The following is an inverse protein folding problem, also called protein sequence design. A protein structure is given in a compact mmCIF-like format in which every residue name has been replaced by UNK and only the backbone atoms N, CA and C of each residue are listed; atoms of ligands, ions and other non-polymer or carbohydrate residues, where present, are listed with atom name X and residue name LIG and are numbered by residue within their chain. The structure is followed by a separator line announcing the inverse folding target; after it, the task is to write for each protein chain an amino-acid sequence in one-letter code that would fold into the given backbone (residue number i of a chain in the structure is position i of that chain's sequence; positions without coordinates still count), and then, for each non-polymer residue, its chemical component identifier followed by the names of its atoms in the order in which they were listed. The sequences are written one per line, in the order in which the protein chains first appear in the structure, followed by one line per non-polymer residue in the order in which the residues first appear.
data_IF_264281561358
#
_entry.id   IF_264281561358
#
_cell.length_a   1.000
_cell.length_b   1.000
_cell.length_c   1.000
_cell.angle_alpha   90.00
_cell.angle_beta   90.00
_cell.angle_gamma   90.00
#
_symmetry.space_group_name_H-M   'P 1'
#
loop_
_entity.id
_entity.type
_entity.pdbx_description
1 polymer ?
#
# COMPACT_ATOMS: atom_id res chain seq x y z
N UNK A 1 -13.13 -9.37 -27.35
CA UNK A 1 -13.54 -9.72 -26.22
C UNK A 1 -12.49 -8.56 -25.11
N UNK A 2 -12.80 -8.04 -23.92
CA UNK A 2 -11.62 -7.62 -22.98
C UNK A 2 -11.14 -9.11 -22.21
N UNK A 3 -9.92 -8.89 -22.58
CA UNK A 3 -9.07 -9.78 -21.88
C UNK A 3 -9.63 -10.60 -20.15
N UNK A 4 -9.20 -10.83 -19.21
CA UNK A 4 -9.38 -11.27 -18.02
C UNK A 4 -8.73 -10.05 -17.28
N UNK A 5 -7.75 -9.99 -17.55
CA UNK A 5 -6.55 -8.74 -17.08
C UNK A 5 -7.26 -7.40 -17.01
N UNK A 6 -8.18 -7.33 -18.23
CA UNK A 6 -8.61 -5.50 -18.82
C UNK A 6 -10.04 -6.09 -17.63
N UNK A 7 -10.84 -6.91 -17.70
CA UNK A 7 -11.68 -6.91 -16.59
C UNK A 7 -11.57 -6.76 -15.17
N UNK A 8 -10.22 -7.46 -14.82
CA UNK A 8 -9.75 -7.20 -13.25
C UNK A 8 -9.45 -5.66 -13.48
N UNK A 9 -8.79 -5.07 -14.21
CA UNK A 9 -8.49 -3.72 -14.08
C UNK A 9 -9.61 -2.60 -14.46
N UNK A 10 -10.64 -3.39 -15.38
CA UNK A 10 -11.93 -2.14 -15.46
C UNK A 10 -12.35 -2.27 -14.45
N UNK A 11 -13.00 -3.38 -13.27
CA UNK A 11 -13.28 -3.35 -11.88
C UNK A 11 -12.73 -2.93 -11.21
N UNK A 12 -11.53 -2.54 -11.36
CA UNK A 12 -10.30 -1.93 -10.19
C UNK A 12 -10.48 -0.26 -10.58
N UNK A 13 -10.68 0.35 -11.94
CA UNK A 13 -10.99 1.38 -12.75
C UNK A 13 -12.42 2.11 -12.18
N UNK A 14 -13.41 1.24 -11.80
CA UNK A 14 -14.91 1.41 -11.29
C UNK A 14 -14.80 1.62 -10.76
N UNK A 15 -13.87 1.49 -9.13
CA UNK A 15 -14.23 1.25 -7.93
C UNK A 15 -13.33 3.17 -7.75
N UNK A 16 -12.31 2.66 -8.23
CA UNK A 16 -11.22 4.27 -8.28
C UNK A 16 -12.04 5.57 -8.95
N UNK A 17 -12.50 5.30 -10.42
CA UNK A 17 -13.49 6.67 -10.40
C UNK A 17 -15.08 7.35 -9.68
N UNK A 18 -15.36 6.11 -8.73
CA UNK A 18 -16.08 6.40 -7.70
C UNK A 18 -15.16 7.12 -6.56
N UNK A 19 -14.12 7.49 -6.23
CA UNK A 19 -13.64 8.33 -4.92
C UNK A 19 -13.21 9.53 -5.88
N UNK A 20 -12.72 9.82 -6.74
CA UNK A 20 -12.30 10.81 -7.31
C UNK A 20 -13.22 12.34 -7.46
N UNK A 21 -14.03 12.36 -7.24
CA UNK A 21 -15.09 13.41 -7.15
C UNK A 21 -15.30 14.30 -5.86
N UNK A 22 -13.43 15.14 -5.50
CA UNK A 22 -14.03 16.29 -4.51
C UNK A 22 -12.59 16.84 -4.34
N UNK A 23 -13.04 18.18 -4.30
CA UNK A 23 -12.30 19.21 -4.60
C UNK A 23 -10.55 19.11 -3.94
N UNK A 24 -9.61 18.63 -4.94
CA UNK A 24 -8.60 17.95 -3.85
C UNK A 24 -7.20 19.10 -3.94
N UNK A 25 -7.39 20.17 -3.94
CA UNK A 25 -6.46 21.75 -3.60
C UNK A 25 -6.51 22.93 -3.40
N UNK A 26 -5.93 22.96 -1.84
CA UNK A 26 -5.89 23.86 -1.32
C UNK A 26 -5.02 24.12 -0.01
N UNK A 27 -5.00 22.90 0.96
CA UNK A 27 -4.62 23.18 1.92
C UNK A 27 -3.31 22.83 2.15
N UNK A 28 -2.75 23.23 2.79
CA UNK A 28 -1.10 22.69 3.39
C UNK A 28 -0.81 22.82 5.22
N UNK A 29 0.06 22.26 5.58
CA UNK A 29 0.62 22.13 6.92
C UNK A 29 -0.24 23.00 7.78
N UNK A 30 0.32 24.35 7.56
CA UNK A 30 -0.13 25.09 8.30
C UNK A 30 -1.60 25.43 9.04
N UNK A 31 -1.95 24.90 7.82
CA UNK A 31 -3.69 25.58 7.51
C UNK A 31 -4.24 23.77 8.57
N UNK A 32 -3.86 23.38 8.98
CA UNK A 32 -4.32 21.68 9.67
C UNK A 32 -3.53 21.79 11.33
N UNK A 33 -1.90 22.50 11.14
CA UNK A 33 -1.64 22.28 11.88
C UNK A 33 -2.09 22.64 13.91
N UNK A 34 -1.63 21.50 14.54
CA UNK A 34 -2.06 22.20 16.32
C UNK A 34 -0.65 22.88 16.74
N UNK A 35 -0.92 23.14 17.97
CA UNK A 35 -0.33 24.07 18.60
C UNK A 35 0.60 23.35 19.52
N UNK A 36 2.03 22.91 19.65
CA UNK A 36 2.93 21.78 19.91
C UNK A 36 2.45 21.91 21.53
N UNK A 37 2.31 21.12 22.33
CA UNK A 37 2.78 20.87 23.72
C UNK A 37 4.09 20.54 23.93
N UNK A 38 4.55 21.25 25.04
CA UNK A 38 5.93 21.04 25.49
C UNK A 38 6.33 20.65 26.77
N UNK A 39 7.23 19.39 27.32
CA UNK A 39 7.62 19.45 28.37
C UNK A 39 9.24 19.44 28.75
N UNK A 40 9.91 20.11 29.56
CA UNK A 40 11.41 20.08 29.68
C UNK A 40 11.99 18.78 29.54
N UNK A 41 13.16 18.37 28.96
CA UNK A 41 13.99 17.42 29.25
C UNK A 41 13.92 16.61 30.71
N UNK A 42 14.28 16.93 31.85
CA UNK A 42 13.91 16.69 32.84
C UNK A 42 13.04 16.33 33.75
N UNK A 43 11.51 16.39 32.96
CA UNK A 43 10.55 16.45 33.76
C UNK A 43 10.66 14.46 33.71
N UNK A 44 9.60 14.15 34.67
CA UNK A 44 9.34 12.50 34.95
C UNK A 44 8.41 12.40 33.54
N UNK A 45 8.81 10.76 33.49
CA UNK A 45 7.69 10.36 32.71
C UNK A 45 6.17 10.56 33.29
N UNK A 46 6.00 10.56 34.48
CA UNK A 46 4.37 10.65 34.96
C UNK A 46 4.18 12.17 34.73
N UNK A 47 4.85 12.83 34.67
CA UNK A 47 4.88 14.59 34.56
C UNK A 47 4.28 14.38 32.90
N UNK A 48 4.78 13.90 32.06
CA UNK A 48 5.18 14.31 30.78
C UNK A 48 3.15 13.67 30.88
N UNK A 49 3.64 12.38 31.30
CA UNK A 49 1.94 11.69 31.18
C UNK A 49 0.77 12.42 31.29
N UNK A 50 0.70 13.15 32.79
CA UNK A 50 -0.28 14.31 33.18
C UNK A 50 -0.38 15.13 32.44
N UNK A 51 0.30 15.79 31.90
CA UNK A 51 0.52 16.74 30.64
C UNK A 51 -0.25 16.33 29.46
N UNK A 52 -0.26 15.25 28.81
CA UNK A 52 -0.75 14.28 27.66
C UNK A 52 -2.07 14.03 28.28
N UNK A 53 -2.77 13.69 29.26
CA UNK A 53 -3.81 13.82 29.85
C UNK A 53 -4.59 14.63 29.86
N UNK A 54 -4.48 15.48 30.51
CA UNK A 54 -4.54 16.86 30.97
C UNK A 54 -5.12 17.53 29.50
N UNK A 55 -4.19 17.89 28.61
CA UNK A 55 -4.63 18.44 27.30
C UNK A 55 -5.42 17.24 26.06
N UNK A 56 -5.56 15.76 26.38
CA UNK A 56 -5.99 15.48 25.37
C UNK A 56 -5.14 15.12 24.08
N UNK A 57 -4.10 14.37 24.69
CA UNK A 57 -2.76 14.57 23.46
C UNK A 57 -2.04 13.43 23.69
N UNK A 58 -1.69 12.80 22.30
CA UNK A 58 -1.25 11.37 22.62
C UNK A 58 0.26 11.38 22.14
N UNK A 59 1.01 13.09 22.20
CA UNK A 59 2.51 12.91 22.52
C UNK A 59 2.33 14.25 22.93
N UNK A 60 4.02 14.80 23.12
CA UNK A 60 4.55 15.79 23.47
C UNK A 60 5.27 16.30 22.97
N UNK A 61 6.12 17.18 22.88
CA UNK A 61 7.58 17.60 21.96
C UNK A 61 8.38 17.56 23.64
N UNK A 62 9.71 17.64 23.30
CA UNK A 62 10.68 17.24 24.33
C UNK A 62 11.55 18.69 24.12
N UNK A 63 11.74 19.57 24.94
CA UNK A 63 12.58 20.70 24.98
C UNK A 63 13.62 20.82 26.27
N UNK A 64 15.33 21.27 25.63
CA UNK A 64 15.52 21.57 26.08
C UNK A 64 16.44 23.12 25.79
N UNK A 65 16.43 23.73 27.00
CA UNK A 65 16.77 25.54 26.99
C UNK A 65 16.36 26.02 25.85
N UNK A 66 14.79 26.03 25.75
CA UNK A 66 14.29 27.02 24.39
C UNK A 66 13.99 26.19 22.79
N UNK A 67 14.64 24.85 23.15
CA UNK A 67 14.89 24.19 21.58
C UNK A 67 14.37 22.52 21.93
N UNK A 68 13.37 22.45 20.82
CA UNK A 68 13.07 21.58 20.66
C UNK A 68 13.81 20.17 20.15
N UNK A 69 14.42 19.18 21.16
CA UNK A 69 15.25 18.23 20.75
C UNK A 69 15.11 16.66 20.54
N UNK A 70 13.55 16.32 21.09
CA UNK A 70 13.16 15.67 20.85
C UNK A 70 11.31 15.24 20.60
N UNK A 71 10.76 14.44 20.61
CA UNK A 71 8.86 13.95 20.87
C UNK A 71 9.08 12.55 21.67
N UNK A 72 8.11 12.72 22.59
CA UNK A 72 7.79 11.48 23.50
C UNK A 72 5.99 11.26 23.12
N UNK A 73 5.86 9.89 22.69
CA UNK A 73 4.38 9.58 22.81
C UNK A 73 3.93 8.75 23.39
N UNK A 74 2.48 8.52 23.85
CA UNK A 74 2.10 7.41 24.71
C UNK A 74 2.97 5.58 24.55
N UNK A 75 3.42 5.91 23.15
CA UNK A 75 4.03 4.46 22.82
C UNK A 75 5.25 3.90 23.53
N UNK A 76 6.28 5.65 23.53
CA UNK A 76 7.21 5.51 24.03
C UNK A 76 7.12 5.22 25.90
N UNK A 77 6.33 5.60 26.54
CA UNK A 77 5.45 5.53 27.76
C UNK A 77 5.35 4.67 28.33
N UNK A 78 4.36 3.55 27.22
CA UNK A 78 3.90 2.09 27.60
C UNK A 78 5.32 1.00 27.25
N UNK A 79 6.39 1.38 26.17
CA UNK A 79 6.87 0.48 26.10
C UNK A 79 8.26 0.91 27.67
N UNK A 80 8.09 2.02 28.05
CA UNK A 80 8.89 2.43 29.43
C UNK A 80 8.47 1.43 30.60
N UNK A 81 7.17 1.53 30.80
CA UNK A 81 6.74 0.54 31.51
C UNK A 81 6.89 -1.02 31.66
N UNK A 82 6.59 -1.31 30.35
CA UNK A 82 7.16 -2.56 29.58
C UNK A 82 8.21 -3.25 30.04
N UNK A 83 9.44 -1.83 30.16
CA UNK A 83 10.84 -2.28 30.27
C UNK A 83 10.95 -2.75 32.43
N UNK A 84 9.60 -2.52 33.10
CA UNK A 84 10.03 -1.56 34.07
C UNK A 84 10.61 -0.59 34.87
N UNK A 85 10.78 0.20 33.71
CA UNK A 85 10.90 1.77 34.43
C UNK A 85 9.84 2.83 34.96
N UNK A 86 11.05 3.03 35.93
CA UNK A 86 9.92 3.65 37.07
C UNK A 86 9.54 5.09 36.80
N UNK A 87 8.22 5.60 36.79
CA UNK A 87 7.87 6.70 35.28
C UNK A 87 7.97 8.04 36.68
N UNK A 88 8.36 7.71 37.42
CA UNK A 88 8.43 8.58 39.37
C UNK A 88 9.71 9.05 38.92
N UNK A 89 10.86 8.23 38.88
CA UNK A 89 12.11 8.79 38.91
C UNK A 89 12.91 9.12 37.35
N UNK A 90 12.31 8.31 36.18
CA UNK A 90 13.06 8.26 34.80
C UNK A 90 12.52 9.14 34.19
N UNK A 91 13.53 10.50 33.48
CA UNK A 91 13.18 11.35 32.89
C UNK A 91 12.56 10.55 31.33
N UNK A 92 11.92 12.05 31.34
CA UNK A 92 11.28 11.88 29.63
C UNK A 92 12.14 11.63 28.64
N UNK A 93 13.15 12.52 28.75
CA UNK A 93 14.16 12.86 27.39
C UNK A 93 14.79 11.19 27.47
N UNK A 94 14.96 10.46 28.27
CA UNK A 94 15.27 9.02 28.05
C UNK A 94 14.69 7.84 27.25
N UNK A 95 13.48 8.42 27.41
CA UNK A 95 12.71 7.41 26.63
C UNK A 95 11.84 8.28 25.35
N UNK A 96 12.35 9.78 24.85
CA UNK A 96 12.11 10.28 23.70
C UNK A 96 12.70 9.60 22.35
N UNK A 97 11.57 10.06 21.24
CA UNK A 97 12.90 9.95 20.05
C UNK A 97 13.25 11.63 20.09
N UNK A 98 14.77 11.41 19.89
CA UNK A 98 15.55 12.40 18.96
C UNK A 98 15.25 12.71 17.58
N UNK A 99 15.55 13.97 17.60
CA UNK A 99 14.96 14.62 16.25
C UNK A 99 13.71 14.98 15.80
N UNK A 100 12.88 15.55 16.25
CA UNK A 100 11.38 15.37 15.69
C UNK A 100 11.53 15.56 14.04
N UNK A 101 10.72 14.68 13.24
CA UNK A 101 10.37 14.93 11.75
C UNK A 101 9.91 15.78 11.73
N UNK A 102 10.06 16.69 10.69
CA UNK A 102 9.65 17.70 10.05
C UNK A 102 9.18 18.56 8.80
N UNK A 103 8.22 19.33 8.28
CA UNK A 103 7.72 20.06 7.07
C UNK A 103 7.58 21.02 7.25
N UNK A 104 7.57 21.92 6.38
CA UNK A 104 7.39 23.53 6.05
C UNK A 104 6.15 24.06 6.35
N UNK A 105 5.59 24.62 6.71
CA UNK A 105 4.01 25.21 6.73
C UNK A 105 3.60 25.45 5.44
N UNK A 106 4.16 25.12 4.71
CA UNK A 106 3.61 25.63 3.26
C UNK A 106 3.56 24.07 2.31
N UNK A 107 4.22 23.04 2.98
CA UNK A 107 3.96 21.36 2.56
C UNK A 107 2.94 21.22 2.07
N UNK A 108 1.74 20.85 1.15
CA UNK A 108 0.59 20.29 0.85
C UNK A 108 0.72 19.25 1.56
N UNK A 109 -0.68 18.83 1.90
CA UNK A 109 -1.34 17.37 2.61
C UNK A 109 -0.97 16.56 1.42
N UNK A 110 -0.84 16.31 0.40
CA UNK A 110 -0.40 14.85 -0.40
C UNK A 110 0.92 14.79 0.04
N UNK A 111 2.20 15.74 0.03
CA UNK A 111 3.39 16.11 0.21
C UNK A 111 3.60 15.23 1.63
N UNK A 112 2.38 15.70 2.64
CA UNK A 112 2.70 15.46 4.38
C UNK A 112 2.02 13.76 4.65
N UNK A 113 1.02 13.07 3.61
CA UNK A 113 0.79 11.84 3.34
C UNK A 113 1.89 10.91 3.37
N UNK A 114 2.44 11.60 1.97
CA UNK A 114 3.92 11.10 1.15
C UNK A 114 4.83 10.75 2.40
N UNK A 115 5.02 11.83 3.21
CA UNK A 115 6.10 11.18 4.28
C UNK A 115 5.74 10.86 5.64
N UNK A 116 4.73 10.71 5.96
CA UNK A 116 4.02 9.84 6.97
C UNK A 116 4.07 8.22 6.54
N UNK A 117 3.61 7.96 5.72
CA UNK A 117 3.29 6.51 5.20
C UNK A 117 4.87 6.15 4.56
N UNK A 118 5.70 6.77 4.09
CA UNK A 118 7.29 6.54 3.64
C UNK A 118 8.29 5.63 4.84
N UNK A 119 7.54 6.58 5.57
CA UNK A 119 9.04 6.20 7.03
C UNK A 119 7.74 5.53 8.68
N UNK A 120 6.79 5.53 8.10
CA UNK A 120 6.01 4.79 9.04
C UNK A 120 5.65 5.23 10.53
N UNK A 121 5.69 6.81 10.22
CA UNK A 121 5.58 7.93 11.71
C UNK A 121 4.11 8.23 11.47
N UNK A 122 3.37 8.23 12.87
CA UNK A 122 2.29 8.70 12.98
C UNK A 122 2.11 10.49 12.76
N UNK A 123 2.95 11.23 13.01
CA UNK A 123 3.17 12.53 13.64
C UNK A 123 4.23 13.26 12.75
N UNK A 124 4.53 14.46 12.47
CA UNK A 124 5.16 15.96 12.05
C UNK A 124 4.88 16.93 12.61
N UNK A 125 6.64 17.24 13.24
CA UNK A 125 6.68 18.58 13.37
C UNK A 125 6.42 19.46 12.25
N UNK A 126 5.91 20.94 12.55
CA UNK A 126 5.50 21.72 11.36
C UNK A 126 6.61 23.05 11.50
N UNK A 127 7.10 23.43 10.60
CA UNK A 127 8.09 24.46 10.80
C UNK A 127 8.15 25.41 9.87
N UNK A 128 8.33 26.55 10.94
CA UNK A 128 8.29 28.02 10.46
C UNK A 128 9.77 29.14 10.67
N UNK A 129 10.67 29.30 9.29
CA UNK A 129 11.73 29.63 9.47
C UNK A 129 12.91 28.89 10.52
N UNK A 130 12.61 27.55 10.44
CA UNK A 130 13.92 26.21 10.93
C UNK A 130 13.36 25.96 12.34
N UNK A 131 12.05 26.89 12.64
CA UNK A 131 11.50 26.49 14.07
C UNK A 131 10.42 25.51 14.09
N UNK A 132 10.29 24.98 15.64
CA UNK A 132 9.17 24.23 15.25
C UNK A 132 7.42 24.88 15.64
N UNK A 133 6.55 25.15 14.84
CA UNK A 133 5.80 26.12 15.22
C UNK A 133 4.40 24.77 15.60
N UNK A 134 4.21 23.77 14.90
CA UNK A 134 3.16 23.30 14.99
C UNK A 134 3.34 21.43 14.58
N UNK A 135 2.25 20.78 15.24
CA UNK A 135 2.60 19.58 14.85
C UNK A 135 1.31 18.97 14.44
N UNK A 136 1.30 17.66 13.59
CA UNK A 136 0.94 17.70 12.25
C UNK A 136 0.62 15.91 12.98
N UNK A 137 -0.35 15.25 12.85
CA UNK A 137 -0.85 13.56 12.93
C UNK A 137 -1.24 13.14 11.51
N UNK A 138 -1.65 12.14 11.47
CA UNK A 138 -2.29 11.61 10.37
C UNK A 138 -3.69 11.60 10.45
N UNK A 139 -4.08 11.71 11.46
CA UNK A 139 -5.68 11.62 12.08
C UNK A 139 -6.40 13.31 11.22
N UNK A 140 -5.57 14.29 10.96
CA UNK A 140 -5.68 15.58 10.28
C UNK A 140 -5.88 14.92 8.94
N UNK A 141 -5.15 14.31 8.18
CA UNK A 141 -5.12 14.13 7.02
C UNK A 141 -6.44 13.08 6.81
N UNK A 142 -6.55 12.45 7.67
CA UNK A 142 -8.10 11.81 7.54
C UNK A 142 -9.01 12.05 7.05
N UNK A 143 -9.35 13.16 8.26
CA UNK A 143 -10.60 13.86 8.00
C UNK A 143 -10.59 14.98 6.89
N UNK A 144 -9.61 15.21 5.76
CA UNK A 144 -10.10 15.55 4.62
C UNK A 144 -9.95 14.70 3.61
N UNK A 145 -9.81 13.19 4.03
CA UNK A 145 -10.00 12.68 2.97
C UNK A 145 -11.18 11.73 2.97
N UNK A 146 -12.21 12.05 2.69
CA UNK A 146 -13.42 11.72 3.18
C UNK A 146 -13.79 10.55 2.37
N UNK A 147 -13.84 9.71 1.49
CA UNK A 147 -14.46 8.40 0.83
C UNK A 147 -13.71 7.11 0.58
N UNK A 148 -14.16 6.46 1.64
CA UNK A 148 -13.51 5.07 1.59
C UNK A 148 -14.53 4.25 0.94
N UNK A 149 -14.42 3.25 -0.72
CA UNK A 149 -14.96 2.27 -0.74
C UNK A 149 -14.20 0.66 -0.49
N UNK A 150 -14.48 0.26 1.13
CA UNK A 150 -14.65 -0.46 1.87
C UNK A 150 -15.56 -0.81 2.90
N UNK A 151 -15.66 -2.71 2.65
CA UNK A 151 -16.79 -3.06 4.30
C UNK A 151 -15.88 -3.19 5.28
N UNK A 152 -16.92 -2.98 6.69
CA UNK A 152 -15.63 -3.32 7.42
C UNK A 152 -14.50 -4.95 7.63
N UNK A 153 -15.61 -5.62 7.40
CA UNK A 153 -14.60 -6.74 6.75
C UNK A 153 -13.36 -6.64 5.99
N UNK A 154 -13.46 -5.46 4.99
CA UNK A 154 -12.27 -5.08 4.41
C UNK A 154 -11.44 -4.44 5.00
N UNK A 155 -11.63 -3.97 5.88
CA UNK A 155 -11.06 -2.82 7.01
C UNK A 155 -10.53 -3.52 7.67
N UNK A 156 -11.25 -4.19 8.93
CA UNK A 156 -11.17 -4.44 10.15
C UNK A 156 -9.61 -5.61 10.45
N UNK A 157 -8.64 -5.29 11.57
CA UNK A 157 -7.53 -6.18 12.13
C UNK A 157 -8.73 -7.39 12.65
N UNK A 158 -7.58 -8.69 13.44
CA UNK A 158 -7.89 -9.36 14.44
C UNK A 158 -7.61 -8.73 15.48
N UNK A 159 -8.74 -9.18 16.28
CA UNK A 159 -9.29 -8.42 17.74
C UNK A 159 -8.11 -9.17 18.85
N UNK A 160 -7.75 -8.72 20.05
CA UNK A 160 -7.23 -9.41 20.93
C UNK A 160 -8.51 -8.80 22.29
N UNK A 161 -9.12 -9.99 22.57
CA UNK A 161 -9.58 -10.17 23.79
C UNK A 161 -9.38 -10.70 25.07
N UNK A 162 -9.21 -10.12 26.36
CA UNK A 162 -8.83 -10.51 27.66
C UNK A 162 -9.88 -10.32 28.13
N UNK A 163 -9.81 -11.45 29.41
CA UNK A 163 -10.32 -10.92 31.01
C UNK A 163 -10.15 -9.79 31.93
N UNK A 164 -10.99 -9.67 32.52
CA UNK A 164 -11.02 -8.74 32.96
C UNK A 164 -10.35 -8.48 34.24
N UNK A 165 -9.72 -9.52 34.91
CA UNK A 165 -9.02 -9.91 35.90
C UNK A 165 -7.53 -9.70 35.70
N UNK A 166 -7.43 -9.10 34.40
CA UNK A 166 -5.72 -9.39 33.26
C UNK A 166 -5.52 -7.90 33.93
N UNK A 167 -4.03 -8.10 34.13
CA UNK A 167 -3.29 -6.73 34.27
C UNK A 167 -3.19 -5.56 33.44
N UNK A 168 -2.48 -4.06 33.88
CA UNK A 168 -2.13 -3.47 32.67
C UNK A 168 -1.25 -3.90 32.30
N UNK A 169 -0.13 -4.81 33.08
CA UNK A 169 0.84 -4.97 32.18
C UNK A 169 0.58 -6.13 30.95
N UNK A 170 -0.78 -7.06 31.36
CA UNK A 170 -1.08 -8.05 30.01
C UNK A 170 -1.92 -7.18 28.97
N UNK A 171 -2.42 -6.05 29.32
CA UNK A 171 -3.46 -5.30 28.35
C UNK A 171 -2.14 -4.71 27.70
N UNK A 172 -1.14 -3.87 28.08
CA UNK A 172 0.04 -3.46 27.38
C UNK A 172 0.40 -4.35 26.70
N UNK A 173 0.98 -5.70 26.96
CA UNK A 173 1.34 -6.81 26.14
C UNK A 173 0.55 -7.73 25.25
N UNK A 174 -0.66 -7.55 25.44
CA UNK A 174 -1.49 -7.66 23.98
C UNK A 174 -1.47 -6.73 23.28
N UNK A 175 -1.45 -5.48 23.41
CA UNK A 175 -1.38 -4.45 22.55
C UNK A 175 -0.02 -4.39 21.32
N UNK A 176 -0.09 -4.42 20.13
CA UNK A 176 1.06 -4.45 19.18
C UNK A 176 1.04 -3.25 18.33
N UNK A 177 2.00 -3.02 17.09
CA UNK A 177 2.09 -2.11 16.29
C UNK A 177 0.86 -1.33 15.57
N UNK A 178 0.60 -3.13 15.30
CA UNK A 178 -0.37 -2.84 14.27
C UNK A 178 -1.91 -2.84 15.40
N UNK A 179 -2.30 -3.35 16.60
CA UNK A 179 -3.36 -2.76 17.32
C UNK A 179 -3.05 -1.92 18.68
N UNK A 180 -3.46 -1.02 18.47
CA UNK A 180 -2.91 -0.02 19.60
C UNK A 180 -4.01 -0.29 20.79
N UNK A 181 -5.21 -0.94 20.88
CA UNK A 181 -5.90 -1.38 21.62
C UNK A 181 -6.66 -2.89 22.03
N UNK A 182 -6.87 -3.01 23.31
CA UNK A 182 -7.19 -4.80 23.63
C UNK A 182 -8.79 -4.47 24.08
N UNK A 183 -9.58 -5.30 23.51
CA UNK A 183 -10.80 -5.75 24.42
C UNK A 183 -10.96 -6.19 25.32
N UNK A 184 -11.72 -6.31 26.19
CA UNK A 184 -12.15 -6.81 27.64
C UNK A 184 -13.77 -7.42 27.52
N UNK A 185 -13.64 -9.06 27.83
CA UNK A 185 -15.56 -9.43 28.28
C UNK A 185 -15.23 -9.41 29.17
N UNK A 186 -16.75 -9.68 29.96
CA UNK A 186 -16.91 -9.79 31.05
C UNK A 186 -18.79 -10.16 30.54
N UNK A 187 -18.80 -11.46 31.13
CA UNK A 187 -20.23 -11.77 31.00
C UNK A 187 -20.68 -11.60 29.19
N UNK A 188 -21.98 -10.82 28.91
CA UNK A 188 -22.50 -10.00 28.43
C UNK A 188 -22.05 -8.64 27.71
N UNK A 189 -21.08 -8.15 28.62
CA UNK A 189 -20.48 -6.66 28.48
C UNK A 189 -19.27 -7.06 28.13
N UNK A 190 -19.05 -5.95 26.80
CA UNK A 190 -18.07 -5.38 26.28
C UNK A 190 -16.96 -4.17 26.44
N UNK A 191 -16.02 -4.04 26.78
CA UNK A 191 -14.85 -2.98 27.19
C UNK A 191 -13.98 -2.66 25.94
N UNK A 192 -12.93 -1.62 26.09
CA UNK A 192 -12.23 -1.37 25.49
C UNK A 192 -11.13 -1.00 26.18
N UNK A 193 -9.75 -1.07 26.10
CA UNK A 193 -8.50 -0.25 26.75
C UNK A 193 -7.70 0.14 26.03
N UNK A 194 -6.91 1.17 25.82
CA UNK A 194 -6.09 1.67 24.26
C UNK A 194 -5.07 2.47 25.33
N UNK A 195 -4.04 2.85 24.06
CA UNK A 195 -2.98 3.54 24.84
C UNK A 195 -3.35 4.56 25.59
N UNK A 196 -3.27 5.44 25.46
CA UNK A 196 -4.52 6.79 26.44
C UNK A 196 -5.17 6.15 27.63
N UNK A 197 -5.66 4.88 27.76
CA UNK A 197 -6.27 4.39 29.18
C UNK A 197 -5.15 4.21 29.29
N UNK A 198 -3.91 3.62 29.23
CA UNK A 198 -2.88 3.63 30.06
C UNK A 198 -2.10 4.84 30.61
N UNK A 199 -2.03 5.94 29.83
CA UNK A 199 -1.04 7.11 30.43
C UNK A 199 -1.87 7.26 30.72
N UNK A 200 -3.27 7.36 30.83
CA UNK A 200 -3.88 8.18 32.25
C UNK A 200 -3.89 6.92 33.65
N UNK A 201 -3.67 5.54 33.21
CA UNK A 201 -3.13 4.91 34.69
C UNK A 201 -2.29 5.69 34.93
N UNK A 202 -1.33 5.70 34.32
CA UNK A 202 0.31 6.11 34.66
C UNK A 202 0.26 7.64 35.87
N UNK A 203 -0.32 8.11 34.49
CA UNK A 203 -0.64 9.78 35.29
C UNK A 203 -1.20 9.54 36.69
N UNK A 204 -2.17 8.93 37.09
CA UNK A 204 -2.91 8.59 37.99
C UNK A 204 -2.22 8.01 39.65
N UNK A 205 -1.05 7.01 39.02
CA UNK A 205 -0.48 6.88 40.23
C UNK A 205 -0.35 5.22 40.00
N UNK A 206 -1.15 4.53 38.88
CA UNK A 206 -1.47 3.49 38.61
C UNK A 206 -0.36 2.39 38.36
N UNK A 207 0.12 1.26 39.09
CA UNK A 207 1.23 0.13 38.52
C UNK A 207 1.20 -0.99 37.57
N UNK A 208 1.84 -1.21 37.00
CA UNK A 208 1.91 -2.56 36.15
C UNK A 208 0.45 -3.36 36.35
N UNK A 209 0.92 -3.67 37.62
CA UNK A 209 0.14 -4.64 38.34
C UNK A 209 -1.54 -4.31 38.42
N UNK A 210 -2.04 -3.01 37.75
CA UNK A 210 -3.20 -2.74 38.39
C UNK A 210 -4.35 -3.58 37.48
N UNK A 211 -5.12 -3.88 38.11
CA UNK A 211 -6.51 -4.77 37.00
C UNK A 211 -6.91 -4.12 36.07
N UNK A 212 -7.31 -4.36 34.79
CA UNK A 212 -8.01 -3.50 33.39
C UNK A 212 -8.93 -3.34 33.97
N UNK A 213 -10.15 -3.59 34.93
CA UNK A 213 -11.41 -3.61 35.25
C UNK A 213 -11.46 -2.33 36.01
N UNK A 214 -9.69 -1.42 36.17
CA UNK A 214 -10.39 -0.35 36.86
C UNK A 214 -9.97 1.10 35.76
N UNK A 215 -9.70 1.03 34.41
CA UNK A 215 -9.35 1.54 33.75
C UNK A 215 -10.42 1.73 32.43
N UNK A 216 -10.78 0.36 31.94
CA UNK A 216 -11.93 0.10 31.44
C UNK A 216 -12.77 0.66 30.96
N UNK A 217 -13.03 0.94 29.70
CA UNK A 217 -13.74 1.68 29.16
C UNK A 217 -15.05 1.04 28.25
N UNK A 218 -16.31 1.27 28.72
CA UNK A 218 -17.99 0.49 28.28
C UNK A 218 -17.51 0.85 26.79
N UNK A 219 -17.49 -0.38 25.34
CA UNK A 219 -17.74 -0.17 24.25
C UNK A 219 -19.41 0.13 23.80
N UNK A 220 -19.10 1.76 23.69
CA UNK A 220 -20.43 2.18 23.30
C UNK A 220 -21.01 2.12 22.21
N UNK A 221 -20.18 1.65 20.91
CA UNK A 221 -20.23 1.73 19.68
C UNK A 221 -19.52 0.20 18.89
N UNK A 222 -20.37 -0.56 18.48
CA UNK A 222 -19.96 -1.79 17.54
C UNK A 222 -20.70 -1.34 15.89
N UNK A 223 -19.56 -1.79 15.42
CA UNK A 223 -19.94 -1.95 13.49
C UNK A 223 -20.34 -3.24 12.96
N UNK A 224 -21.34 -3.55 11.90
CA UNK A 224 -21.53 -5.08 11.84
C UNK A 224 -20.35 -5.34 10.63
N UNK A 225 -20.14 -6.31 10.34
CA UNK A 225 -19.17 -7.00 9.29
C UNK A 225 -18.99 -6.45 7.74
N UNK A 226 -20.46 -6.58 7.57
CA UNK A 226 -20.93 -5.97 6.31
C UNK A 226 -21.22 -4.38 6.12
N UNK A 227 -21.32 -4.08 7.29
CA UNK A 227 -21.41 -2.47 7.30
C UNK A 227 -20.30 -1.77 6.11
N UNK A 228 -20.83 -0.60 5.42
CA UNK A 228 -19.75 0.22 4.64
C UNK A 228 -19.21 0.91 5.90
N UNK A 229 -17.62 1.07 5.52
CA UNK A 229 -16.32 1.61 6.33
C UNK A 229 -17.00 3.51 6.84
N UNK A 230 -17.70 3.67 5.44
CA UNK A 230 -17.93 5.28 6.15
C UNK A 230 -18.93 5.04 7.03
N UNK A 231 -19.72 4.10 7.62
CA UNK A 231 -20.26 4.50 9.09
C UNK A 231 -19.04 4.51 10.20
N UNK A 232 -18.23 3.66 10.42
CA UNK A 232 -17.02 3.84 10.83
C UNK A 232 -16.41 5.20 10.71
N UNK A 233 -16.46 5.86 9.74
CA UNK A 233 -15.79 7.60 9.78
C UNK A 233 -16.85 8.40 10.48
N UNK A 234 -18.09 7.95 10.45
CA UNK A 234 -19.23 8.80 11.10
C UNK A 234 -19.41 8.68 12.34
N UNK A 235 -19.08 7.85 12.41
CA UNK A 235 -19.26 7.21 14.27
C UNK A 235 -17.83 7.81 15.23
N UNK A 236 -16.35 7.47 14.49
CA UNK A 236 -15.53 8.30 14.50
C UNK A 236 -15.79 9.62 14.98
N UNK A 237 -15.80 10.34 13.84
CA UNK A 237 -16.35 12.24 14.10
C UNK A 237 -16.94 12.26 14.96
N UNK A 238 -18.27 11.34 14.91
CA UNK A 238 -19.47 12.28 15.70
C UNK A 238 -19.55 11.86 17.41
N UNK A 239 -18.79 10.86 17.75
CA UNK A 239 -18.38 10.37 19.05
C UNK A 239 -16.93 10.66 19.66
N UNK A 240 -15.68 11.25 18.50
CA UNK A 240 -14.65 11.19 18.89
C UNK A 240 -14.10 9.77 19.62
N UNK A 241 -14.34 9.45 18.96
CA UNK A 241 -13.54 7.84 19.05
C UNK A 241 -12.76 7.28 18.00
N UNK A 242 -11.96 6.11 18.20
CA UNK A 242 -11.01 6.25 17.28
C UNK A 242 -10.84 4.40 16.63
N UNK A 243 -12.12 4.09 17.61
CA UNK A 243 -11.74 2.30 17.38
C UNK A 243 -13.18 1.67 17.66
N UNK A 244 -13.20 0.76 16.48
CA UNK A 244 -14.88 0.37 16.98
C UNK A 244 -15.22 -1.41 16.42
N UNK A 245 -15.14 -2.20 17.62
CA UNK A 245 -15.40 -3.53 17.42
C UNK A 245 -16.04 -4.02 16.25
N UNK A 246 -15.65 -4.34 15.46
CA UNK A 246 -16.65 -5.51 14.22
C UNK A 246 -17.68 -6.43 14.82
N UNK A 247 -18.69 -6.66 14.57
CA UNK A 247 -19.39 -7.45 15.07
C UNK A 247 -20.14 -8.31 13.86
N UNK A 248 -20.34 -9.58 14.35
CA UNK A 248 -20.68 -10.64 12.95
C UNK A 248 -21.57 -11.73 13.71
N UNK A 249 -22.94 -12.00 13.32
CA UNK A 249 -23.93 -12.95 14.27
C UNK A 249 -23.94 -12.68 15.45
N UNK A 250 -23.50 -11.04 16.10
CA UNK A 250 -23.20 -10.99 17.52
C UNK A 250 -22.11 -11.24 18.32
N UNK A 251 -21.15 -11.42 17.68
CA UNK A 251 -19.55 -11.88 18.21
C UNK A 251 -19.00 -10.90 17.84
N UNK A 252 -17.64 -10.43 18.48
CA UNK A 252 -17.04 -9.62 18.35
C UNK A 252 -15.72 -10.52 17.30
N UNK A 253 -15.28 -10.16 16.23
CA UNK A 253 -14.91 -11.01 15.46
C UNK A 253 -13.37 -10.13 14.80
N UNK A 254 -13.30 -8.92 15.17
CA UNK A 254 -12.26 -7.98 14.77
C UNK A 254 -12.46 -6.21 15.14
N UNK A 255 -11.48 -5.59 14.84
CA UNK A 255 -11.65 -4.42 15.19
C UNK A 255 -11.35 -3.28 13.83
N UNK A 256 -11.86 -1.79 14.00
CA UNK A 256 -11.68 -1.22 12.59
C UNK A 256 -11.34 0.27 13.41
N UNK A 257 -9.96 0.75 13.26
CA UNK A 257 -9.39 2.08 13.86
C UNK A 257 -9.61 3.07 12.81
N UNK A 258 -9.35 3.99 13.00
CA UNK A 258 -9.12 5.12 12.08
C UNK A 258 -7.75 5.27 11.32
N UNK A 259 -6.65 4.35 11.30
CA UNK A 259 -5.58 3.66 10.65
C UNK A 259 -6.07 2.92 9.55
N UNK A 260 -7.23 2.33 10.01
CA UNK A 260 -7.67 1.00 9.14
C UNK A 260 -8.05 1.98 7.58
N UNK A 261 -8.63 3.07 7.83
CA UNK A 261 -9.47 3.74 7.12
C UNK A 261 -8.52 4.37 6.21
N UNK A 262 -7.07 4.62 6.61
CA UNK A 262 -5.82 5.35 5.70
C UNK A 262 -5.01 3.98 5.33
N UNK A 263 -5.55 2.87 5.46
CA UNK A 263 -4.92 1.67 4.85
C UNK A 263 -5.01 1.31 3.08
N UNK A 264 -6.60 2.07 2.95
CA UNK A 264 -6.86 2.20 1.50
C UNK A 264 -6.39 3.50 0.90
N UNK A 265 -5.76 4.38 1.46
CA UNK A 265 -4.61 5.29 0.49
C UNK A 265 -3.22 4.66 0.76
N UNK A 266 -2.60 3.66 1.25
CA UNK A 266 -1.29 3.19 1.09
C UNK A 266 -1.10 2.58 0.14
N UNK A 267 -2.38 2.23 -1.19
CA UNK A 267 -1.84 2.14 -2.35
C UNK A 267 -1.76 3.76 -2.97
N UNK A 268 -2.48 4.74 -2.71
CA UNK A 268 -2.03 5.73 -3.78
C UNK A 268 -0.61 6.48 -2.85
N UNK A 269 -0.10 6.01 -2.14
CA UNK A 269 1.44 6.01 -1.80
C UNK A 269 2.44 5.25 -1.78
N UNK A 270 2.34 4.23 -2.32
CA UNK A 270 3.03 3.70 -3.18
C UNK A 270 3.05 3.62 -4.80
N UNK A 271 4.39 4.10 -5.47
CA UNK A 271 4.74 4.96 -6.41
C UNK A 271 5.33 3.94 -7.01
N UNK A 272 5.32 4.16 -8.64
CA UNK A 272 6.07 2.75 -9.50
C UNK A 272 7.64 2.90 -9.31
N UNK A 273 8.55 3.71 -8.16
CA UNK A 273 9.94 3.39 -8.06
C UNK A 273 9.45 2.51 -6.98
N UNK A 274 8.63 2.50 -5.96
CA UNK A 274 8.69 1.18 -5.00
C UNK A 274 8.06 -0.01 -5.42
N UNK A 275 7.45 -0.24 -6.06
CA UNK A 275 6.96 -1.36 -7.01
C UNK A 275 7.45 -1.93 -8.22
N UNK A 276 8.82 -1.20 -8.72
CA UNK A 276 9.60 -1.08 -10.11
C UNK A 276 10.75 -2.39 -9.40
N UNK A 277 10.46 -3.40 -9.66
CA UNK A 277 11.52 -4.39 -9.29
C UNK A 277 12.22 -5.24 -10.46
N UNK A 278 11.90 -4.80 -11.76
CA UNK A 278 12.47 -5.89 -13.11
C UNK A 278 13.33 -4.91 -13.68
N UNK A 279 14.38 -5.22 -13.84
CA UNK A 279 15.24 -4.61 -15.33
C UNK A 279 14.56 -5.21 -16.05
N UNK A 280 14.42 -4.38 -17.48
CA UNK A 280 13.82 -4.62 -18.43
C UNK A 280 15.25 -4.74 -19.67
N UNK A 281 15.60 -5.71 -20.20
CA UNK A 281 16.19 -5.72 -21.58
C UNK A 281 15.98 -4.95 -22.52
N UNK A 282 16.75 -4.60 -23.37
CA UNK A 282 16.83 -3.77 -24.44
C UNK A 282 17.85 -4.31 -25.30
N UNK A 283 17.32 -3.88 -26.83
CA UNK A 283 18.09 -4.04 -28.14
C UNK A 283 18.13 -3.12 -28.97
N UNK A 284 18.90 -2.60 -30.01
CA UNK A 284 19.25 -1.92 -30.98
C UNK A 284 17.98 -1.81 -31.83
N UNK A 285 17.44 -0.73 -32.81
CA UNK A 285 16.14 -1.07 -33.53
C UNK A 285 17.24 -1.92 -34.94
N UNK A 286 18.37 -2.04 -35.18
CA UNK A 286 19.05 -2.83 -35.92
C UNK A 286 18.79 -4.25 -35.48
N UNK A 287 18.81 -4.98 -34.46
CA UNK A 287 18.85 -6.02 -34.05
C UNK A 287 17.96 -6.88 -35.26
N UNK A 288 17.97 -8.34 -35.12
CA UNK A 288 16.95 -9.58 -35.44
C UNK A 288 16.05 -9.79 -34.83
N UNK A 289 14.73 -9.94 -35.64
CA UNK A 289 13.59 -10.82 -34.83
C UNK A 289 14.26 -11.40 -33.76
N UNK A 290 14.97 -12.48 -33.90
CA UNK A 290 15.75 -13.93 -33.27
C UNK A 290 15.93 -12.52 -31.85
N UNK A 291 17.19 -11.98 -32.13
CA UNK A 291 17.53 -11.34 -31.34
C UNK A 291 17.06 -11.01 -29.93
N UNK A 292 15.94 -10.21 -30.69
CA UNK A 292 14.71 -9.60 -29.35
C UNK A 292 13.83 -11.03 -28.98
N UNK A 293 13.53 -11.64 -29.93
CA UNK A 293 12.96 -12.99 -28.68
C UNK A 293 13.77 -13.53 -27.84
N UNK A 294 15.31 -13.90 -27.74
CA UNK A 294 15.99 -14.43 -26.83
C UNK A 294 16.81 -13.15 -25.94
N UNK A 295 16.36 -11.88 -26.03
CA UNK A 295 16.18 -10.75 -24.71
C UNK A 295 15.31 -10.92 -24.13
N UNK A 296 14.01 -11.53 -24.52
CA UNK A 296 13.12 -11.55 -23.52
C UNK A 296 12.75 -12.20 -22.83
N UNK A 297 12.90 -11.66 -21.20
CA UNK A 297 12.70 -12.49 -20.19
C UNK A 297 11.26 -13.06 -20.09
N UNK A 298 10.89 -14.13 -20.04
CA UNK A 298 9.38 -14.84 -20.69
C UNK A 298 8.98 -15.07 -19.44
N UNK A 299 9.63 -14.95 -18.17
CA UNK A 299 9.03 -14.78 -16.63
C UNK A 299 8.61 -13.87 -15.93
N UNK A 300 9.21 -12.95 -15.78
CA UNK A 300 9.65 -11.73 -15.40
C UNK A 300 8.64 -10.39 -15.94
N UNK A 301 9.57 -10.32 -17.29
CA UNK A 301 8.80 -9.20 -17.84
C UNK A 301 8.26 -9.24 -19.08
N UNK A 302 8.51 -10.35 -19.56
CA UNK A 302 7.78 -11.04 -21.01
C UNK A 302 7.77 -9.51 -22.05
N UNK A 303 9.00 -9.13 -22.52
CA UNK A 303 9.19 -7.64 -23.35
C UNK A 303 10.43 -7.81 -23.48
N UNK A 304 11.25 -6.90 -24.34
CA UNK A 304 12.38 -6.26 -24.51
C UNK A 304 12.44 -4.87 -25.13
N UNK A 305 12.81 -3.86 -24.90
CA UNK A 305 12.96 -2.11 -25.32
C UNK A 305 13.54 -2.29 -26.56
N UNK A 306 13.09 -1.62 -27.64
CA UNK A 306 13.41 -1.33 -28.72
C UNK A 306 14.13 -0.11 -28.55
N UNK A 307 15.62 0.32 -28.75
CA UNK A 307 16.34 1.51 -28.33
C UNK A 307 17.36 2.09 -29.86
N UNK A 308 17.01 3.05 -29.86
CA UNK A 308 18.30 4.09 -30.84
C UNK A 308 19.44 3.32 -31.21
N UNK A 309 20.01 3.03 -31.94
CA UNK A 309 21.47 2.29 -31.97
C UNK A 309 22.43 3.37 -32.01
N UNK A 310 22.43 4.56 -31.87
CA UNK A 310 22.94 5.88 -31.47
C UNK A 310 23.38 5.54 -29.84
N UNK A 311 22.47 5.24 -28.98
CA UNK A 311 22.08 5.49 -27.73
C UNK A 311 22.82 4.04 -27.01
N UNK A 312 23.08 2.73 -27.47
CA UNK A 312 23.03 1.81 -27.36
C UNK A 312 22.23 1.31 -25.88
N UNK A 313 22.45 0.19 -25.01
CA UNK A 313 21.59 -0.52 -24.15
C UNK A 313 21.53 0.03 -22.86
N UNK A 314 22.78 0.34 -22.21
CA UNK A 314 22.88 1.11 -21.11
C UNK A 314 22.18 2.31 -20.92
N UNK A 315 22.05 2.41 -19.78
CA UNK A 315 21.04 3.64 -19.10
C UNK A 315 20.55 4.69 -19.79
N UNK A 316 19.37 3.77 -20.55
CA UNK A 316 18.73 4.19 -21.93
C UNK A 316 17.38 5.60 -21.45
N UNK A 317 17.69 6.82 -22.15
CA UNK A 317 16.95 7.91 -21.77
C UNK A 317 15.20 7.17 -22.69
N UNK A 318 14.45 7.91 -22.10
CA UNK A 318 13.37 8.45 -22.70
C UNK A 318 12.96 8.38 -24.09
N UNK A 319 14.09 9.77 -25.10
CA UNK A 319 13.49 9.93 -25.77
C UNK A 319 14.28 9.09 -26.89
N UNK A 320 15.43 8.03 -26.29
CA UNK A 320 15.83 7.11 -27.27
C UNK A 320 15.02 5.41 -27.29
N UNK A 321 13.73 5.69 -26.67
CA UNK A 321 13.03 4.19 -27.05
C UNK A 321 11.87 4.47 -27.78
N UNK A 322 12.31 3.86 -29.00
CA UNK A 322 11.68 3.76 -30.02
C UNK A 322 10.51 2.56 -29.92
N UNK A 323 10.61 1.39 -29.43
CA UNK A 323 9.67 0.81 -29.62
C UNK A 323 9.49 -0.44 -28.44
N UNK A 324 8.79 -1.14 -28.27
CA UNK A 324 8.75 -2.10 -27.35
C UNK A 324 8.06 -3.31 -28.22
N UNK A 325 8.96 -4.80 -27.80
CA UNK A 325 8.07 -6.22 -28.49
C UNK A 325 8.08 -6.72 -27.16
N UNK A 326 6.74 -7.59 -26.96
CA UNK A 326 6.11 -8.34 -26.19
C UNK A 326 6.04 -9.72 -26.95
N UNK A 327 5.80 -10.65 -25.72
CA UNK A 327 5.89 -11.82 -26.13
C UNK A 327 3.97 -11.81 -27.21
N UNK A 328 3.18 -11.41 -27.04
CA UNK A 328 2.65 -10.94 -28.30
C UNK A 328 2.56 -10.88 -29.79
N UNK A 329 3.50 -9.88 -29.56
CA UNK A 329 4.30 -9.45 -30.98
C UNK A 329 4.76 -10.75 -31.62
N UNK A 330 5.67 -11.56 -30.65
CA UNK A 330 6.39 -12.81 -31.36
C UNK A 330 5.04 -14.10 -31.64
N UNK A 331 4.18 -14.13 -30.86
CA UNK A 331 2.62 -15.30 -31.33
C UNK A 331 2.84 -14.23 -32.40
N UNK A 332 2.16 -13.21 -32.49
CA UNK A 332 1.64 -12.84 -33.63
C UNK A 332 2.97 -12.88 -35.08
N UNK A 333 3.69 -12.33 -35.12
CA UNK A 333 4.80 -13.16 -35.71
C UNK A 333 5.17 -14.66 -36.43
N UNK A 334 5.08 -15.56 -35.22
CA UNK A 334 4.89 -17.24 -35.87
C UNK A 334 3.23 -17.51 -36.67
N UNK A 335 2.57 -16.50 -36.04
CA UNK A 335 1.31 -16.81 -36.72
C UNK A 335 1.39 -16.29 -37.86
N UNK A 336 1.74 -15.34 -38.32
CA UNK A 336 2.07 -14.64 -39.67
C UNK A 336 3.43 -14.96 -40.61
N UNK A 337 4.42 -16.01 -39.80
CA UNK A 337 5.43 -17.10 -40.76
C UNK A 337 6.68 -16.28 -41.14
N UNK A 338 7.00 -15.11 -40.19
CA UNK A 338 7.91 -14.07 -40.09
C UNK A 338 8.79 -14.74 -40.28
N UNK A 339 10.16 -13.83 -41.40
CA UNK A 339 11.53 -14.05 -41.19
C UNK A 339 12.17 -13.92 -39.60
N UNK A 340 12.93 -14.76 -38.98
CA UNK A 340 13.43 -14.17 -37.61
C UNK A 340 14.97 -13.14 -37.83
N UNK A 341 15.22 -13.55 -39.16
CA UNK A 341 16.68 -12.52 -39.79
C UNK A 341 16.07 -11.06 -39.97
N UNK A 342 14.93 -10.93 -40.19
CA UNK A 342 14.17 -9.67 -40.17
C UNK A 342 14.46 -8.52 -39.17
N UNK A 343 14.38 -7.15 -39.65
CA UNK A 343 14.70 -6.35 -38.46
C UNK A 343 13.41 -6.09 -37.35
N UNK A 344 14.18 -6.28 -36.08
CA UNK A 344 12.90 -6.13 -35.06
C UNK A 344 12.22 -5.02 -34.89
N UNK A 345 12.22 -3.87 -36.21
CA UNK A 345 11.00 -2.94 -36.39
C UNK A 345 9.70 -3.18 -37.00
N UNK A 346 10.24 -4.52 -37.52
CA UNK A 346 8.90 -4.74 -38.47
C UNK A 346 7.57 -5.36 -37.62
N UNK A 347 8.61 -5.58 -36.32
CA UNK A 347 7.03 -6.36 -35.55
C UNK A 347 6.95 -5.57 -33.90
N UNK A 348 7.22 -4.24 -33.68
CA UNK A 348 7.60 -3.87 -32.42
C UNK A 348 6.50 -2.80 -32.91
N UNK A 349 5.86 -2.34 -31.21
CA UNK A 349 4.92 -1.57 -30.88
C UNK A 349 5.61 -0.14 -30.86
N UNK A 350 5.78 0.64 -31.93
CA UNK A 350 6.66 2.12 -32.23
C UNK A 350 5.70 3.27 -30.88
N UNK A 351 4.87 3.03 -30.44
CA UNK A 351 4.17 3.60 -29.57
C UNK A 351 4.35 2.94 -27.87
N UNK A 352 5.25 3.53 -27.40
CA UNK A 352 5.45 3.11 -25.94
C UNK A 352 5.51 3.95 -24.89
N UNK A 353 3.88 3.78 -24.27
CA UNK A 353 3.68 4.37 -23.27
C UNK A 353 4.31 4.13 -21.97
N UNK A 354 4.71 5.38 -21.55
CA UNK A 354 5.95 5.68 -19.79
C UNK A 354 4.61 5.74 -19.09
N UNK A 355 5.38 5.39 -17.53
CA UNK A 355 4.92 6.20 -16.37
C UNK A 355 6.18 6.84 -15.57
N UNK A 356 5.58 8.25 -14.96
CA UNK A 356 6.77 8.73 -13.91
C UNK A 356 7.18 7.94 -12.77
N UNK A 357 8.11 7.32 -12.74
CA UNK A 357 8.78 6.81 -10.97
C UNK A 357 8.09 7.21 -10.30
N UNK A 358 7.59 8.39 -9.60
CA UNK A 358 6.50 9.21 -9.01
C UNK A 358 5.33 8.72 -8.95
N UNK A 359 4.63 8.38 -10.09
CA UNK A 359 3.42 8.16 -10.33
C UNK A 359 2.56 6.97 -9.39
N UNK A 360 1.56 7.21 -9.11
CA UNK A 360 1.27 6.32 -8.12
C UNK A 360 0.21 4.97 -8.58
N UNK A 361 -0.05 3.72 -7.95
CA UNK A 361 -0.45 3.10 -8.38
C UNK A 361 -2.03 3.19 -9.15
N UNK A 362 -2.81 3.88 -9.26
CA UNK A 362 -4.19 4.95 -9.50
C UNK A 362 -3.51 5.24 -10.89
N UNK A 363 -2.44 5.52 -11.47
CA UNK A 363 -1.93 6.19 -12.88
C UNK A 363 -1.46 5.09 -12.94
N UNK A 364 -1.10 4.35 -12.93
CA UNK A 364 -0.17 2.93 -13.04
C UNK A 364 -1.48 1.98 -13.94
N UNK A 365 -2.53 1.85 -13.30
CA UNK A 365 -3.93 1.63 -13.61
C UNK A 365 -4.69 1.97 -14.52
N UNK A 366 -4.68 3.25 -14.26
CA UNK A 366 -5.23 4.01 -15.52
C UNK A 366 -4.62 4.22 -16.71
N UNK A 367 -3.19 4.11 -16.94
CA UNK A 367 -2.59 3.76 -18.30
C UNK A 367 -2.13 2.77 -18.58
N UNK A 368 -2.72 1.53 -17.61
CA UNK A 368 -2.81 0.14 -18.75
C UNK A 368 -3.67 -0.31 -18.61
N UNK A 369 -5.01 0.40 -18.90
CA UNK A 369 -6.59 0.62 -18.80
C UNK A 369 -6.80 1.44 -19.81
N UNK A 370 -6.03 2.87 -19.94
CA UNK A 370 -6.02 3.42 -20.81
C UNK A 370 -5.51 2.87 -22.29
N UNK A 371 -4.77 2.70 -22.60
CA UNK A 371 -3.79 2.36 -23.72
C UNK A 371 -3.90 0.97 -23.82
N UNK A 372 -4.22 0.06 -22.92
CA UNK A 372 -4.89 -1.65 -23.58
C UNK A 372 -3.42 -1.79 -23.17
N UNK A 373 -2.24 -1.39 -22.54
CA UNK A 373 -1.04 -2.16 -21.71
C UNK A 373 -1.16 -2.60 -21.07
N UNK A 374 -0.23 -3.75 -20.85
CA UNK A 374 0.14 -4.58 -19.66
C UNK A 374 1.23 -4.18 -18.84
N UNK A 375 2.46 -3.68 -19.89
CA UNK A 375 4.02 -3.13 -19.85
C UNK A 375 4.17 -1.83 -19.89
N UNK A 376 4.51 -1.23 -18.73
CA UNK A 376 5.12 0.43 -18.58
C UNK A 376 6.40 0.47 -18.13
N UNK A 377 7.14 1.28 -19.22
CA UNK A 377 8.76 1.41 -18.58
C UNK A 377 8.87 2.78 -17.87
N UNK A 378 9.44 2.54 -16.35
CA UNK A 378 9.34 3.75 -15.75
C UNK A 378 10.43 4.39 -15.90
N UNK A 379 10.36 5.68 -15.67
CA UNK A 379 11.07 7.05 -16.03
C UNK A 379 11.54 7.62 -15.16
N UNK A 380 12.15 8.11 -15.20
CA UNK A 380 12.91 9.09 -13.53
C UNK A 380 12.74 10.84 -14.36
N UNK A 381 12.01 11.23 -13.25
CA UNK A 381 12.38 12.67 -14.35
C UNK A 381 11.55 13.00 -15.52
N UNK A 382 11.16 12.37 -16.43
CA UNK A 382 10.71 12.35 -17.45
C UNK A 382 12.34 12.61 -18.34
N UNK A 383 13.32 11.63 -17.95
CA UNK A 383 14.60 11.72 -18.37
C UNK A 383 14.90 10.38 -18.72
N UNK A 384 15.39 9.43 -17.67
CA UNK A 384 15.81 7.79 -17.76
C UNK A 384 15.52 6.73 -17.19
N UNK A 385 15.39 6.36 -18.21
CA UNK A 385 14.37 4.28 -17.73
C UNK A 385 15.36 4.12 -16.11
N UNK A 386 14.50 3.51 -15.51
CA UNK A 386 14.78 2.74 -14.16
C UNK A 386 14.49 1.31 -14.02
N UNK A 387 13.19 0.77 -15.19
CA UNK A 387 13.24 -0.15 -15.11
C UNK A 387 11.63 -0.24 -15.99
N UNK A 388 11.02 -1.77 -15.66
CA UNK A 388 9.83 -1.58 -16.58
C UNK A 388 8.74 -2.17 -15.12
N UNK A 389 7.55 -1.86 -15.14
CA UNK A 389 6.10 -2.34 -14.45
C UNK A 389 5.29 -2.80 -15.23
N UNK A 390 4.85 -4.36 -14.81
CA UNK A 390 3.85 -5.44 -15.45
C UNK A 390 2.49 -5.04 -14.44
N UNK A 391 1.25 -5.43 -14.77
CA UNK A 391 0.59 -5.68 -14.32
C UNK A 391 0.68 -6.68 -12.84
N UNK A 392 1.55 -7.85 -13.40
CA UNK A 392 1.99 -8.45 -12.05
C UNK A 392 2.63 -7.69 -10.54
N UNK A 393 3.66 -6.48 -10.75
CA UNK A 393 3.95 -5.29 -10.21
C UNK A 393 2.89 -5.05 -8.94
N UNK A 394 1.50 -4.76 -10.30
CA UNK A 394 0.90 -4.19 -9.08
C UNK A 394 -0.45 -5.18 -8.42
N UNK A 395 -0.16 -6.65 -8.40
CA UNK A 395 -1.21 -7.20 -7.82
C UNK A 395 -0.90 -7.34 -6.38
N UNK A 396 0.63 -7.31 -6.11
CA UNK A 396 1.11 -7.89 -4.74
C UNK A 396 0.46 -6.68 -3.91
N UNK A 397 0.76 -5.32 -4.21
CA UNK A 397 0.07 -4.12 -3.62
C UNK A 397 -1.74 -3.73 -3.28
N UNK A 398 -2.13 -4.71 -4.21
CA UNK A 398 -3.84 -4.94 -4.28
C UNK A 398 -4.38 -5.90 -3.44
N UNK A 399 -3.99 -6.58 -2.78
CA UNK A 399 -4.68 -7.42 -1.94
C UNK A 399 -5.09 -8.43 -2.79
N UNK A 400 -5.12 -9.44 -3.78
CA UNK A 400 -6.10 -10.07 -4.59
C UNK A 400 -6.98 -10.65 -4.06
N UNK A 401 -6.83 -11.34 -2.46
CA UNK A 401 -7.23 -12.47 -1.50
C UNK A 401 -8.96 -12.36 -1.58
N UNK A 402 -9.16 -10.45 -1.87
CA UNK A 402 -10.80 -10.22 -1.95
C UNK A 402 -11.48 -10.43 -3.16
N UNK A 403 -11.08 -10.96 -4.49
CA UNK A 403 -11.43 -11.06 -5.56
C UNK A 403 -12.17 -12.17 -5.88
N UNK A 404 -12.70 -12.88 -5.68
CA UNK A 404 -13.53 -14.49 -6.47
C UNK A 404 -13.16 -14.84 -7.76
N UNK A 405 -12.54 -15.63 -8.21
CA UNK A 405 -11.88 -16.33 -9.60
C UNK A 405 -13.35 -15.99 -10.19
N UNK A 406 -14.80 -16.82 -9.76
CA UNK A 406 -15.43 -16.87 -10.50
C UNK A 406 -16.36 -14.91 -11.01
N UNK A 407 -15.97 -14.08 -10.50
CA UNK A 407 -16.02 -12.81 -10.95
C UNK A 407 -15.38 -12.44 -12.13
N UNK A 408 -14.10 -13.12 -12.26
CA UNK A 408 -13.11 -12.57 -13.54
C UNK A 408 -13.29 -13.74 -13.97
N UNK A 409 -13.00 -14.83 -14.09
CA UNK A 409 -13.04 -15.90 -15.00
C UNK A 409 -13.79 -15.31 -16.45
N UNK A 410 -13.35 -16.25 -17.80
CA UNK A 410 -13.82 -16.59 -18.96
C UNK A 410 -13.89 -17.74 -19.00
N UNK A 411 -14.82 -17.67 -19.74
CA UNK A 411 -15.08 -19.17 -20.68
C UNK A 411 -13.46 -19.42 -21.41
N UNK A 412 -12.86 -21.06 -20.49
CA UNK A 412 -11.65 -21.45 -21.40
C UNK A 412 -11.71 -21.79 -23.14
N UNK A 413 -10.72 -21.53 -23.54
CA UNK A 413 -10.28 -21.75 -24.81
C UNK A 413 -9.18 -23.55 -24.85
N UNK A 414 -9.98 -24.39 -25.43
CA UNK A 414 -9.16 -25.74 -25.37
C UNK A 414 -8.94 -25.84 -26.74
N UNK A 415 -8.03 -27.07 -26.63
CA UNK A 415 -7.47 -27.40 -27.68
C UNK A 415 -6.98 -29.43 -27.50
N UNK A 416 -7.02 -29.76 -28.43
CA UNK A 416 -6.34 -31.38 -28.18
C UNK A 416 -5.02 -31.07 -27.85
N UNK A 417 -4.65 -32.26 -27.41
CA UNK A 417 -3.21 -32.54 -27.39
C UNK A 417 -2.18 -32.63 -28.41
N UNK A 418 -2.81 -33.15 -29.42
CA UNK A 418 -1.77 -32.96 -30.83
C UNK A 418 -2.17 -31.73 -31.29
N UNK A 419 -2.33 -30.83 -30.88
CA UNK A 419 -2.58 -29.02 -31.30
C UNK A 419 -0.87 -29.23 -31.70
N UNK A 420 -0.15 -28.43 -32.47
CA UNK A 420 1.27 -27.94 -33.30
C UNK A 420 0.89 -26.14 -32.34
N UNK A 421 2.38 -26.19 -32.15
CA UNK A 421 2.46 -25.11 -31.83
C UNK A 421 2.31 -23.51 -32.53
N UNK A 422 2.49 -23.63 -33.64
CA UNK A 422 2.04 -22.70 -34.79
C UNK A 422 0.77 -22.33 -34.70
N UNK A 423 -0.37 -23.90 -34.57
CA UNK A 423 -1.91 -23.68 -34.46
C UNK A 423 -2.26 -23.09 -33.10
N UNK A 424 -1.42 -23.66 -32.27
CA UNK A 424 -1.82 -22.70 -30.50
C UNK A 424 -1.81 -21.29 -31.16
N UNK A 425 -0.09 -20.95 -31.53
CA UNK A 425 -0.37 -19.67 -31.89
C UNK A 425 -0.90 -18.94 -32.68
N UNK A 426 -1.50 -19.81 -33.80
CA UNK A 426 -2.72 -18.42 -34.83
C UNK A 426 -4.22 -19.09 -33.64
N UNK A 427 -4.20 -19.30 -32.72
CA UNK A 427 -5.63 -19.69 -32.42
C UNK A 427 -5.79 -18.52 -31.36
N UNK A 428 -4.24 -18.08 -30.27
CA UNK A 428 -3.77 -17.03 -28.96
C UNK A 428 -4.30 -15.59 -30.03
N UNK A 429 -3.50 -15.74 -31.27
CA UNK A 429 -3.54 -14.33 -32.14
C UNK A 429 -4.75 -13.64 -33.06
N UNK A 430 -5.72 -14.74 -32.69
CA UNK A 430 -7.49 -14.45 -34.02
C UNK A 430 -7.98 -14.32 -32.37
N UNK A 431 -7.78 -14.97 -31.20
CA UNK A 431 -8.50 -14.51 -30.12
C UNK A 431 -8.17 -13.83 -29.34
N UNK A 432 -7.16 -13.07 -29.65
CA UNK A 432 -6.66 -12.37 -28.90
C UNK A 432 -6.22 -13.12 -26.81
N UNK A 433 -5.74 -14.17 -27.18
CA UNK A 433 -5.39 -14.83 -25.55
C UNK A 433 -3.97 -15.09 -25.31
N UNK A 434 -4.18 -14.85 -23.87
CA UNK A 434 -2.82 -15.84 -23.82
C UNK A 434 -2.08 -17.25 -23.52
N UNK A 435 -3.28 -17.79 -23.32
CA UNK A 435 -3.51 -19.28 -22.93
C UNK A 435 -3.93 -19.94 -23.76
N UNK A 436 -3.86 -21.08 -23.69
CA UNK A 436 -4.85 -22.57 -24.04
C UNK A 436 -5.25 -23.62 -22.98
N UNK A 437 -5.70 -24.02 -22.83
CA UNK A 437 -6.04 -25.44 -21.52
C UNK A 437 -6.07 -26.57 -22.92
N UNK A 438 -5.22 -27.28 -22.25
CA UNK A 438 -5.19 -28.69 -23.58
C UNK A 438 -5.48 -29.84 -23.24
N UNK A 439 -6.48 -30.60 -23.63
CA UNK A 439 -7.54 -31.34 -23.06
C UNK A 439 -7.02 -32.64 -23.55
N UNK A 440 -7.70 -33.87 -23.51
CA UNK A 440 -7.73 -35.35 -23.42
C UNK A 440 -8.59 -35.87 -22.95
N UNK A 441 -9.82 -36.38 -23.73
CA UNK A 441 -10.63 -37.46 -23.41
C UNK A 441 -11.31 -36.49 -22.11
N UNK A 442 -12.28 -34.98 -22.78
CA UNK A 442 -12.77 -34.38 -21.46
C UNK A 442 -11.93 -34.24 -20.17
N UNK A 443 -10.33 -34.68 -20.00
CA UNK A 443 -9.74 -34.57 -19.20
C UNK A 443 -8.59 -33.19 -19.01
N UNK A 444 -8.70 -32.07 -17.98
CA UNK A 444 -7.43 -31.15 -18.51
C UNK A 444 -6.44 -32.14 -18.10
N UNK A 445 -5.03 -31.86 -19.49
CA UNK A 445 -4.02 -31.70 -18.92
C UNK A 445 -2.91 -31.32 -18.85
N UNK A 446 -2.95 -29.55 -19.39
CA UNK A 446 -1.81 -28.85 -19.13
C UNK A 446 -2.17 -27.50 -19.54
N UNK A 447 -1.89 -26.71 -19.30
CA UNK A 447 -1.88 -25.25 -20.30
C UNK A 447 -0.58 -24.79 -20.89
N UNK A 448 -1.09 -24.22 -22.07
CA UNK A 448 0.03 -23.58 -23.06
C UNK A 448 0.10 -22.19 -23.27
N UNK A 449 0.73 -21.32 -22.89
CA UNK A 449 0.94 -19.93 -23.02
C UNK A 449 1.83 -19.13 -24.25
N UNK A 450 1.87 -17.56 -24.39
CA UNK A 450 2.56 -17.74 -24.55
C UNK A 450 4.50 -17.83 -24.93
N UNK A 451 4.43 -17.67 -23.43
CA UNK A 451 6.02 -18.12 -23.28
C UNK A 451 5.96 -19.54 -23.58
N UNK A 452 5.46 -20.54 -23.12
CA UNK A 452 5.96 -21.75 -23.74
C UNK A 452 5.89 -21.76 -25.25
N UNK A 453 5.33 -20.79 -26.29
CA UNK A 453 5.87 -20.68 -27.20
C UNK A 453 7.14 -19.81 -27.43
N UNK A 454 7.50 -19.25 -26.52
CA UNK A 454 9.34 -18.19 -26.76
C UNK A 454 9.82 -19.31 -26.72
N UNK A 455 10.29 -19.93 -25.69
CA UNK A 455 11.05 -20.90 -24.91
C UNK A 455 10.96 -21.93 -26.08
N UNK A 456 10.54 -22.82 -26.83
CA UNK A 456 10.34 -23.18 -28.24
C UNK A 456 11.36 -22.78 -29.02
N UNK A 457 11.38 -21.22 -28.87
CA UNK A 457 12.31 -20.74 -30.16
C UNK A 457 13.69 -20.55 -29.99
N UNK A 458 14.13 -20.35 -28.54
CA UNK A 458 15.18 -20.11 -27.84
C UNK A 458 16.14 -21.39 -27.80
N UNK A 459 17.62 -21.17 -28.19
CA UNK A 459 18.20 -22.70 -28.14
C UNK A 459 18.40 -23.12 -26.49
N UNK A 460 18.32 -22.61 -25.65
CA UNK A 460 18.09 -22.58 -24.26
C UNK A 460 16.81 -23.42 -24.05
N UNK A 461 16.63 -24.49 -24.31
CA UNK A 461 15.49 -25.39 -23.15
C UNK A 461 16.07 -26.63 -22.60
N UNK A 462 15.82 -26.81 -21.02
CA UNK A 462 16.37 -27.31 -19.93
C UNK A 462 15.72 -29.26 -20.31
#
# INVERSE_FOLDING_TARGET
MPNIINRTIDFLVIRTKMAKNTSRGLLRAGDIMHTPITVDKGASIRDAAQVMDKNDIGSVLVEDAGQITGISTEEDILKAVMRGIDPDRRKISEIMTGAVRTVGSDTDIDGISGILSKRHIRRLGVTENGDIVGILTAIELIRHYSEHLTTAEGAMQNVVILPQQHSLYDAVTAMTEDNDSVLIREDNNLYIITEKDVVKAIASGLGADTPVSKIMNDVTHTIKFDDDINKAWKIFNEFNIMRLPVTKNGDVIGIVTTRDLLRPYHSSLVTARDIVWTKVSAVTSDASVGDAINAIDPYYTGCVLIVSPASGTRNILKDNIWGIVTERDVIRAIARNVDLEKNVSEIMCDVVHTIDAYDGIDEIIERFVKYHVRRLPVIYKDTSLIGILTVRDILWPYHLHKINAENVMCEPVTAGEDISIKRAAEIMDSKGIGSILIMRNDNLLGIITESDSISVMSEDCP
#
